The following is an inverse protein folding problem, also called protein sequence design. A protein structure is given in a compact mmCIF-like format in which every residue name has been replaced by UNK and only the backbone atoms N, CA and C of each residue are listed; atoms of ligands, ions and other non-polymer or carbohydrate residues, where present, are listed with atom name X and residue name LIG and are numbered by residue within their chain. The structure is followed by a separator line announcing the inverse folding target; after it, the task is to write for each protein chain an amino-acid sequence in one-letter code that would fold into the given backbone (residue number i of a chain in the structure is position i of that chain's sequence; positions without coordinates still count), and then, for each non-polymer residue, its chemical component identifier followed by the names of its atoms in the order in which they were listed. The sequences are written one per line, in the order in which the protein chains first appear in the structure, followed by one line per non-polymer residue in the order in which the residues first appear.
data_IF_799383664865
#
_entry.id   IF_799383664865
#
_cell.length_a   1.000
_cell.length_b   1.000
_cell.length_c   1.000
_cell.angle_alpha   90.00
_cell.angle_beta   90.00
_cell.angle_gamma   90.00
#
_symmetry.space_group_name_H-M   'P 1'
#
loop_
_entity.id
_entity.type
_entity.pdbx_description
1 polymer ?
#
# COMPACT_ATOMS: atom_id res chain seq x y z
N UNK A 1 -36.57 -67.55 -64.84
CA UNK A 1 -37.63 -66.90 -64.87
C UNK A 1 -37.46 -66.42 -63.30
N UNK A 2 -36.70 -65.92 -63.41
CA UNK A 2 -37.33 -63.74 -62.31
C UNK A 2 -36.48 -62.81 -63.12
N UNK A 3 -36.92 -62.27 -62.86
CA UNK A 3 -36.64 -60.58 -62.93
C UNK A 3 -36.88 -59.86 -62.18
N UNK A 4 -35.50 -58.74 -61.81
CA UNK A 4 -35.99 -57.84 -60.74
C UNK A 4 -34.81 -57.05 -60.62
N UNK A 5 -33.89 -55.88 -60.56
CA UNK A 5 -34.43 -54.97 -60.96
C UNK A 5 -33.40 -54.02 -60.69
N UNK A 6 -33.03 -52.98 -61.48
CA UNK A 6 -32.32 -51.64 -61.90
C UNK A 6 -32.42 -51.00 -60.61
N UNK A 7 -31.58 -50.65 -60.40
CA UNK A 7 -31.62 -49.15 -59.59
C UNK A 7 -29.83 -48.74 -60.02
N UNK A 8 -29.38 -47.60 -60.69
CA UNK A 8 -28.75 -46.66 -60.89
C UNK A 8 -28.28 -46.01 -59.54
N UNK A 9 -26.97 -46.05 -59.67
CA UNK A 9 -26.52 -44.84 -58.79
C UNK A 9 -25.31 -44.25 -59.08
N UNK A 10 -25.31 -43.28 -59.49
CA UNK A 10 -24.57 -42.04 -60.73
C UNK A 10 -24.31 -41.17 -59.75
N UNK A 11 -23.03 -41.26 -59.25
CA UNK A 11 -22.38 -40.04 -58.20
C UNK A 11 -21.52 -39.21 -58.76
N UNK A 12 -22.58 -37.90 -58.41
CA UNK A 12 -22.63 -36.80 -58.68
C UNK A 12 -21.67 -35.75 -57.90
N UNK A 13 -20.16 -35.77 -58.32
CA UNK A 13 -19.80 -34.59 -57.73
C UNK A 13 -19.99 -33.13 -57.46
N UNK A 14 -20.15 -32.73 -56.31
CA UNK A 14 -20.46 -31.23 -56.01
C UNK A 14 -19.26 -30.70 -55.53
N UNK A 15 -19.03 -29.98 -56.15
CA UNK A 15 -17.60 -28.93 -55.92
C UNK A 15 -17.74 -28.12 -54.87
N UNK A 16 -16.95 -27.98 -53.63
CA UNK A 16 -17.09 -27.30 -52.71
C UNK A 16 -16.71 -25.68 -53.03
N UNK A 17 -17.49 -24.92 -51.97
CA UNK A 17 -17.51 -23.43 -52.40
C UNK A 17 -16.37 -22.23 -51.49
N UNK A 18 -15.73 -22.14 -52.61
CA UNK A 18 -14.82 -21.31 -52.52
C UNK A 18 -15.35 -20.04 -51.26
N UNK A 19 -14.84 -19.87 -49.94
CA UNK A 19 -14.74 -18.49 -49.47
C UNK A 19 -14.36 -17.45 -50.02
N UNK A 20 -14.88 -16.45 -49.08
CA UNK A 20 -14.10 -15.20 -49.85
C UNK A 20 -12.70 -15.28 -49.52
N UNK A 21 -12.07 -14.42 -50.63
CA UNK A 21 -10.71 -13.95 -50.40
C UNK A 21 -10.94 -12.75 -49.06
N UNK A 22 -10.19 -13.51 -48.20
CA UNK A 22 -9.24 -12.85 -46.70
C UNK A 22 -8.56 -11.50 -47.25
N UNK A 23 -9.32 -10.67 -47.60
CA UNK A 23 -8.57 -9.15 -47.78
C UNK A 23 -8.39 -8.50 -46.38
N UNK A 24 -6.55 -8.06 -46.56
CA UNK A 24 -6.63 -7.59 -45.53
C UNK A 24 -6.69 -5.68 -45.42
N UNK A 25 -8.36 -5.25 -44.91
CA UNK A 25 -8.60 -4.21 -44.19
C UNK A 25 -7.57 -3.41 -44.10
N UNK A 26 -6.72 -2.56 -45.05
CA UNK A 26 -5.80 -1.39 -45.47
C UNK A 26 -6.36 -0.15 -44.39
N UNK A 27 -7.10 0.02 -44.12
CA UNK A 27 -8.11 0.72 -42.95
C UNK A 27 -7.95 0.56 -41.52
N UNK A 28 -8.07 -0.73 -41.39
CA UNK A 28 -8.10 -1.40 -40.09
C UNK A 28 -6.68 -1.53 -39.69
N UNK A 29 -5.86 -1.91 -40.71
CA UNK A 29 -4.14 -2.00 -40.60
C UNK A 29 -3.69 -0.26 -40.22
N UNK A 30 -4.36 0.66 -40.51
CA UNK A 30 -3.92 2.43 -40.42
C UNK A 30 -4.51 2.62 -39.32
N UNK A 31 -5.57 2.09 -38.66
CA UNK A 31 -5.76 1.98 -37.28
C UNK A 31 -5.67 1.67 -36.69
N UNK A 32 -5.18 0.68 -36.79
CA UNK A 32 -4.39 -0.21 -35.60
C UNK A 32 -2.78 0.42 -35.37
N UNK A 33 -1.95 0.98 -36.47
CA UNK A 33 -1.20 1.56 -36.59
C UNK A 33 -1.01 2.95 -35.85
N UNK A 34 -1.93 3.85 -36.28
CA UNK A 34 -2.64 4.92 -35.35
C UNK A 34 -3.27 5.07 -34.07
N UNK A 35 -3.98 4.21 -33.64
CA UNK A 35 -4.08 3.36 -31.96
C UNK A 35 -2.98 3.27 -31.44
N UNK A 36 -1.87 2.00 -32.26
CA UNK A 36 -0.54 1.84 -31.66
C UNK A 36 0.57 3.04 -31.36
N UNK A 37 0.22 4.41 -32.40
CA UNK A 37 1.27 5.00 -32.03
C UNK A 37 0.98 5.94 -30.16
N UNK A 38 -0.19 6.05 -30.01
CA UNK A 38 -0.49 6.58 -28.89
C UNK A 38 -0.53 8.04 -29.38
N UNK A 39 -0.36 9.10 -30.55
CA UNK A 39 -0.95 10.29 -30.66
C UNK A 39 -2.40 10.58 -30.58
N UNK A 40 -2.33 12.00 -29.40
CA UNK A 40 -3.44 12.31 -29.41
C UNK A 40 -4.53 11.47 -28.18
N UNK A 41 -3.69 10.27 -27.62
CA UNK A 41 -4.01 9.91 -26.57
C UNK A 41 -4.31 11.12 -25.25
N UNK A 42 -5.31 10.63 -24.20
CA UNK A 42 -5.01 11.02 -22.88
C UNK A 42 -4.07 10.71 -21.83
N UNK A 43 -3.38 11.38 -21.16
CA UNK A 43 -2.27 11.10 -20.22
C UNK A 43 -2.62 9.41 -19.90
N UNK A 44 -3.63 9.33 -19.15
CA UNK A 44 -4.19 7.92 -18.86
C UNK A 44 -4.03 6.84 -19.89
N UNK A 45 -4.95 7.04 -20.80
CA UNK A 45 -4.87 6.12 -22.05
C UNK A 45 -3.29 5.79 -22.83
N UNK A 46 -2.34 7.35 -22.81
CA UNK A 46 -0.76 7.03 -22.71
C UNK A 46 0.13 5.87 -21.85
N UNK A 47 -0.35 6.50 -20.49
CA UNK A 47 0.38 5.49 -19.57
C UNK A 47 -0.04 4.03 -19.86
N UNK A 48 -1.57 3.62 -19.80
CA UNK A 48 -2.06 2.32 -19.74
C UNK A 48 -1.28 1.46 -20.97
N UNK A 49 -1.42 2.22 -22.77
CA UNK A 49 -0.17 1.32 -23.56
C UNK A 49 1.24 1.49 -23.51
N UNK A 50 1.76 2.26 -22.70
CA UNK A 50 3.54 2.48 -22.01
C UNK A 50 3.23 1.14 -21.21
N UNK A 51 2.44 0.76 -20.11
CA UNK A 51 2.32 -0.20 -19.09
C UNK A 51 1.86 -1.84 -20.03
N UNK A 52 1.04 -1.75 -20.98
CA UNK A 52 0.81 -3.26 -21.60
C UNK A 52 2.59 -3.89 -22.75
N UNK A 53 2.98 -2.08 -23.09
CA UNK A 53 4.01 -2.65 -23.96
C UNK A 53 4.82 -3.37 -23.13
N UNK A 54 5.42 -2.86 -21.63
CA UNK A 54 6.20 -3.64 -20.93
C UNK A 54 5.87 -4.78 -20.17
N UNK A 55 4.52 -5.25 -19.84
CA UNK A 55 4.06 -6.20 -19.73
C UNK A 55 4.41 -7.50 -21.07
N UNK A 56 4.09 -7.01 -21.83
CA UNK A 56 4.48 -8.04 -23.29
C UNK A 56 5.89 -8.69 -23.32
N UNK A 57 6.67 -6.77 -23.74
CA UNK A 57 8.56 -7.35 -23.27
C UNK A 57 8.22 -8.50 -21.94
N UNK A 58 8.09 -7.86 -21.01
CA UNK A 58 8.49 -8.88 -20.35
C UNK A 58 7.93 -10.41 -19.91
N UNK A 59 6.85 -10.95 -21.19
CA UNK A 59 6.58 -11.71 -20.89
C UNK A 59 6.99 -12.77 -21.43
N UNK A 60 7.71 -11.97 -23.11
CA UNK A 60 8.73 -12.74 -24.35
C UNK A 60 9.62 -12.46 -23.68
N UNK A 61 10.42 -11.83 -22.52
CA UNK A 61 11.59 -12.45 -21.80
C UNK A 61 11.42 -13.72 -21.12
N UNK A 62 10.41 -13.85 -20.89
CA UNK A 62 10.32 -15.49 -19.81
C UNK A 62 9.82 -16.30 -20.71
N UNK A 63 8.99 -16.28 -21.91
CA UNK A 63 8.94 -17.46 -22.79
C UNK A 63 10.36 -17.93 -23.33
N UNK A 64 11.49 -16.74 -23.73
CA UNK A 64 12.80 -17.20 -24.04
C UNK A 64 13.44 -17.82 -23.15
N UNK A 65 13.21 -17.13 -21.39
CA UNK A 65 13.79 -18.01 -20.79
C UNK A 65 13.45 -19.54 -20.30
N UNK A 66 12.11 -19.68 -20.01
CA UNK A 66 11.89 -20.83 -20.37
C UNK A 66 11.94 -22.11 -21.24
N UNK A 67 12.12 -21.39 -23.16
CA UNK A 67 12.51 -22.39 -23.47
C UNK A 67 13.84 -23.25 -23.40
N UNK A 68 14.46 -21.97 -23.00
CA UNK A 68 16.35 -22.25 -22.66
C UNK A 68 16.30 -23.15 -21.41
N UNK A 69 15.50 -23.07 -20.42
CA UNK A 69 15.18 -23.88 -19.01
C UNK A 69 14.77 -25.11 -19.28
N UNK A 70 14.20 -25.83 -20.56
CA UNK A 70 13.87 -27.37 -20.31
C UNK A 70 12.29 -27.62 -19.70
N UNK A 71 12.59 -29.27 -18.80
CA UNK A 71 11.26 -29.28 -17.98
C UNK A 71 12.06 -29.29 -16.50
N UNK A 72 12.93 -28.26 -16.49
CA UNK A 72 13.10 -27.80 -14.40
C UNK A 72 12.39 -26.42 -14.43
N UNK A 73 11.63 -26.66 -13.36
CA UNK A 73 10.89 -25.27 -13.00
C UNK A 73 12.16 -24.59 -12.15
N UNK A 74 11.61 -23.05 -12.58
CA UNK A 74 13.15 -22.02 -12.18
C UNK A 74 12.65 -21.97 -10.22
N UNK A 75 13.14 -22.39 -9.40
CA UNK A 75 13.13 -22.46 -8.19
C UNK A 75 13.64 -21.01 -7.63
N UNK A 76 14.67 -20.54 -8.53
CA UNK A 76 15.19 -19.46 -7.95
C UNK A 76 15.21 -17.67 -9.27
N UNK A 77 14.19 -16.93 -8.42
CA UNK A 77 14.17 -16.18 -9.42
C UNK A 77 15.03 -15.24 -9.51
N UNK A 78 15.83 -15.16 -10.18
CA UNK A 78 16.97 -13.27 -9.84
C UNK A 78 16.22 -12.47 -10.34
N UNK A 79 16.84 -11.09 -9.37
CA UNK A 79 16.30 -10.04 -9.35
C UNK A 79 16.29 -9.37 -10.57
N UNK A 80 15.35 -8.49 -10.99
CA UNK A 80 15.81 -8.00 -12.75
C UNK A 80 16.69 -7.29 -12.76
N UNK A 81 17.17 -7.10 -14.15
CA UNK A 81 18.71 -6.51 -14.50
C UNK A 81 18.15 -4.88 -14.35
N UNK A 82 18.95 -4.21 -14.36
CA UNK A 82 18.96 -2.70 -14.42
C UNK A 82 18.26 -2.17 -15.95
N UNK A 83 16.83 -1.63 -16.54
CA UNK A 83 16.52 -1.28 -17.28
C UNK A 83 15.62 -2.35 -18.56
N UNK A 84 15.68 -3.98 -17.65
CA UNK A 84 14.90 -4.77 -17.84
C UNK A 84 13.57 -4.30 -18.25
N UNK A 85 12.60 -5.25 -19.04
CA UNK A 85 10.92 -4.86 -18.73
C UNK A 85 10.92 -5.63 -17.29
N UNK A 86 11.35 -6.57 -17.05
CA UNK A 86 11.19 -6.95 -15.45
C UNK A 86 11.24 -6.36 -14.67
N UNK A 87 12.14 -5.41 -14.38
CA UNK A 87 11.98 -3.89 -13.16
C UNK A 87 11.21 -2.85 -13.62
N UNK A 88 10.84 -2.69 -14.94
CA UNK A 88 10.03 -1.45 -14.87
C UNK A 88 8.57 -2.05 -14.94
N UNK A 89 8.20 -3.52 -14.66
CA UNK A 89 6.99 -3.73 -14.66
C UNK A 89 7.13 -3.94 -12.64
N UNK A 90 7.91 -4.26 -12.08
CA UNK A 90 8.28 -4.26 -11.31
C UNK A 90 7.98 -2.89 -9.91
N UNK A 91 8.41 -1.77 -10.63
CA UNK A 91 8.38 -0.45 -10.66
C UNK A 91 6.85 0.22 -10.60
N UNK A 92 6.31 -0.15 -12.08
CA UNK A 92 5.29 0.05 -11.94
C UNK A 92 3.91 -0.56 -10.81
N UNK A 93 4.53 -2.01 -10.70
CA UNK A 93 3.26 -2.65 -9.72
C UNK A 93 4.15 -1.98 -8.25
N UNK A 94 4.80 -2.01 -8.03
CA UNK A 94 5.12 -1.05 -6.89
C UNK A 94 4.75 0.02 -6.68
N UNK A 95 4.64 1.02 -7.08
CA UNK A 95 3.80 2.61 -7.45
C UNK A 95 2.43 2.59 -7.35
N UNK A 96 1.75 1.49 -8.22
CA UNK A 96 0.10 1.52 -8.09
C UNK A 96 -0.30 0.50 -6.71
N UNK A 97 0.69 0.01 -5.97
CA UNK A 97 0.43 -1.05 -4.87
C UNK A 97 0.69 0.36 -3.88
N UNK A 98 1.55 1.02 -3.79
CA UNK A 98 1.60 2.00 -2.80
C UNK A 98 0.52 3.40 -2.90
N UNK A 99 0.24 3.53 -4.32
CA UNK A 99 -0.64 4.75 -4.19
C UNK A 99 -2.05 4.33 -3.69
N UNK A 100 -2.32 2.89 -4.14
CA UNK A 100 -3.42 2.43 -3.21
C UNK A 100 -3.61 1.98 -2.24
N UNK A 101 -2.59 2.02 -1.71
CA UNK A 101 -2.54 1.77 0.10
C UNK A 101 -2.84 3.31 0.81
N UNK A 102 -1.80 4.37 0.08
CA UNK A 102 -1.92 5.88 0.39
C UNK A 102 -3.25 6.28 0.20
N UNK A 103 -4.16 5.88 -0.98
CA UNK A 103 -6.09 6.65 -1.06
C UNK A 103 -6.37 5.80 -0.16
N UNK A 104 -6.37 4.90 0.65
CA UNK A 104 -7.08 3.91 1.22
C UNK A 104 -6.41 3.99 3.16
N UNK A 105 -5.68 5.62 3.09
CA UNK A 105 -5.93 6.23 4.25
C UNK A 105 -6.74 7.08 5.07
N UNK A 106 -7.03 7.62 5.93
CA UNK A 106 -7.10 8.72 6.62
C UNK A 106 -6.51 9.91 6.55
N UNK A 107 -7.57 11.17 6.07
CA UNK A 107 -6.34 12.33 5.71
C UNK A 107 -6.47 13.11 7.18
N UNK A 108 -5.89 14.22 7.43
CA UNK A 108 -6.10 14.69 8.22
C UNK A 108 -7.57 15.23 8.74
N UNK A 109 -8.49 15.70 7.62
CA UNK A 109 -9.64 15.88 7.71
C UNK A 109 -10.86 14.72 8.00
N UNK A 110 -10.47 13.79 7.74
CA UNK A 110 -11.08 12.79 7.89
C UNK A 110 -10.90 12.09 9.02
N UNK A 111 -9.73 12.41 9.86
CA UNK A 111 -9.09 12.05 11.26
C UNK A 111 -9.79 13.42 12.42
N UNK A 112 -10.04 14.53 11.95
CA UNK A 112 -10.85 15.45 12.83
C UNK A 112 -12.05 15.03 12.61
N UNK A 113 -12.80 15.17 11.51
CA UNK A 113 -14.60 14.53 11.55
C UNK A 113 -14.66 13.36 12.14
N UNK A 114 -13.85 12.41 12.50
CA UNK A 114 -13.70 11.19 13.28
C UNK A 114 -13.98 11.68 14.57
N UNK A 115 -12.93 12.64 15.29
CA UNK A 115 -12.72 12.55 16.48
C UNK A 115 -14.11 13.83 17.05
N UNK A 116 -14.50 14.56 15.77
CA UNK A 116 -15.76 14.93 15.97
C UNK A 116 -17.27 14.03 16.45
N UNK A 117 -17.06 13.20 15.03
CA UNK A 117 -18.11 12.13 15.48
C UNK A 117 -17.97 11.40 16.70
N UNK A 118 -16.70 10.83 16.96
CA UNK A 118 -16.84 9.90 18.88
C UNK A 118 -17.43 11.28 19.65
N UNK A 119 -16.77 12.66 19.70
CA UNK A 119 -17.48 13.27 20.69
C UNK A 119 -18.64 13.47 20.92
N UNK A 120 -19.37 13.82 19.96
CA UNK A 120 -20.56 14.21 19.97
C UNK A 120 -21.67 12.76 19.94
N UNK A 121 -20.86 11.78 19.74
CA UNK A 121 -21.73 10.40 20.26
C UNK A 121 -21.78 9.75 21.51
N UNK A 122 -20.58 9.72 22.62
CA UNK A 122 -19.87 9.33 23.34
C UNK A 122 -20.90 9.70 24.90
N UNK A 123 -20.93 8.95 25.89
CA UNK A 123 -20.95 8.95 26.73
C UNK A 123 -20.06 9.72 28.10
N UNK A 124 -20.79 10.58 28.86
CA UNK A 124 -19.80 11.20 29.76
C UNK A 124 -19.86 10.53 31.43
N UNK A 125 -18.49 9.56 31.65
CA UNK A 125 -18.81 9.13 32.80
C UNK A 125 -18.81 10.86 34.18
N UNK A 126 -19.38 10.14 34.75
CA UNK A 126 -20.26 11.51 35.63
C UNK A 126 -18.68 11.72 37.01
N UNK A 127 -18.18 10.45 37.32
CA UNK A 127 -17.54 10.31 38.29
C UNK A 127 -15.94 10.73 38.14
N UNK A 128 -15.71 10.34 36.17
CA UNK A 128 -14.54 10.79 36.33
C UNK A 128 -14.08 11.77 35.69
N UNK A 129 -15.83 12.18 34.56
CA UNK A 129 -15.38 13.40 33.39
C UNK A 129 -14.62 12.20 32.02
N UNK A 130 -14.65 11.59 32.03
CA UNK A 130 -13.95 10.68 30.91
C UNK A 130 -14.77 10.35 29.86
N UNK A 131 -14.70 10.96 28.79
CA UNK A 131 -15.72 10.45 27.25
C UNK A 131 -15.36 8.80 26.92
N UNK A 132 -16.32 7.88 26.97
CA UNK A 132 -16.77 6.72 26.63
C UNK A 132 -17.70 6.34 26.15
N UNK A 133 -17.72 4.96 25.09
CA UNK A 133 -18.97 4.70 23.70
C UNK A 133 -18.91 2.92 24.68
N UNK A 134 -20.16 2.80 24.55
CA UNK A 134 -20.47 1.05 24.90
C UNK A 134 -20.31 0.65 23.41
N UNK A 135 -20.89 -0.52 22.77
CA UNK A 135 -20.75 -1.38 21.41
C UNK A 135 -22.17 -0.88 20.54
N UNK A 136 -22.80 -0.76 21.26
CA UNK A 136 -24.09 0.32 20.06
C UNK A 136 -23.72 1.57 19.59
N UNK A 137 -23.11 2.39 20.49
CA UNK A 137 -22.42 3.64 20.21
C UNK A 137 -21.14 3.50 19.26
N UNK A 138 -20.36 2.68 19.62
CA UNK A 138 -20.02 1.97 18.38
C UNK A 138 -20.01 1.59 16.96
N UNK A 139 -21.02 0.92 17.21
CA UNK A 139 -21.53 0.65 15.57
C UNK A 139 -22.45 2.09 15.20
N UNK A 140 -23.00 2.85 15.88
CA UNK A 140 -23.46 4.21 15.34
C UNK A 140 -22.36 4.93 15.14
N UNK A 141 -21.62 5.26 15.65
CA UNK A 141 -20.44 6.13 15.21
C UNK A 141 -19.86 5.64 13.59
N UNK A 142 -19.38 4.16 14.00
CA UNK A 142 -19.17 3.54 12.29
C UNK A 142 -20.25 3.61 11.40
N UNK A 143 -20.99 3.75 11.33
CA UNK A 143 -22.22 4.02 10.32
C UNK A 143 -22.14 6.02 10.06
N UNK A 144 -21.79 6.48 11.12
CA UNK A 144 -21.71 7.99 10.75
C UNK A 144 -20.44 8.09 9.86
N UNK A 145 -19.32 7.55 10.28
CA UNK A 145 -18.46 7.70 10.21
C UNK A 145 -17.76 7.14 8.76
N UNK A 146 -18.93 6.24 8.44
CA UNK A 146 -19.19 5.51 6.88
C UNK A 146 -19.76 6.52 5.79
N UNK A 147 -20.65 7.27 6.81
CA UNK A 147 -21.13 8.36 5.36
C UNK A 147 -20.55 9.49 5.35
N UNK A 148 -20.16 10.07 6.55
CA UNK A 148 -19.08 11.53 6.33
C UNK A 148 -17.72 11.38 5.71
N UNK A 149 -16.59 10.15 6.19
CA UNK A 149 -15.71 9.91 6.13
C UNK A 149 -15.42 8.78 4.73
N UNK A 150 -16.62 8.33 4.82
CA UNK A 150 -16.30 7.26 3.46
C UNK A 150 -16.01 5.76 4.34
N UNK A 151 -15.67 4.87 2.66
CA UNK A 151 -15.63 3.38 3.36
C UNK A 151 -14.16 2.83 4.19
N UNK A 152 -13.46 3.71 4.43
CA UNK A 152 -11.69 3.83 4.80
C UNK A 152 -11.83 3.76 5.87
N UNK A 153 -13.10 4.47 6.92
CA UNK A 153 -13.02 4.21 8.21
C UNK A 153 -13.50 2.59 8.86
N UNK A 154 -14.34 1.60 7.88
CA UNK A 154 -14.56 0.52 8.30
C UNK A 154 -13.59 -0.02 9.07
N UNK A 155 -12.66 -0.21 8.41
CA UNK A 155 -11.30 -1.10 9.07
C UNK A 155 -11.16 -1.15 10.53
N UNK A 156 -11.48 -0.22 10.81
CA UNK A 156 -11.18 0.70 12.18
C UNK A 156 -12.72 0.07 13.48
N UNK A 157 -13.84 0.26 12.79
CA UNK A 157 -15.21 -0.03 13.39
C UNK A 157 -15.26 -1.41 13.32
N UNK A 158 -14.02 -2.65 14.20
CA UNK A 158 -14.53 -4.02 14.30
C UNK A 158 -14.69 -4.57 15.48
N UNK A 159 -15.56 -5.57 16.00
CA UNK A 159 -15.48 -6.11 17.11
C UNK A 159 -14.45 -6.76 17.66
N UNK A 160 -13.49 -6.72 16.76
CA UNK A 160 -12.23 -7.20 17.38
C UNK A 160 -11.28 -5.97 17.56
N UNK A 161 -11.43 -4.87 16.91
CA UNK A 161 -10.46 -3.79 17.68
C UNK A 161 -11.48 -2.75 18.51
N UNK A 162 -12.34 -3.28 18.78
CA UNK A 162 -13.63 -2.93 20.10
C UNK A 162 -13.08 -3.74 21.70
N UNK A 163 -13.01 -4.92 20.99
CA UNK A 163 -12.29 -5.75 22.25
C UNK A 163 -11.12 -5.75 22.90
N UNK A 164 -10.34 -4.65 22.11
CA UNK A 164 -8.55 -4.43 22.53
C UNK A 164 -8.75 -3.89 23.49
N UNK A 165 -9.55 -2.81 24.12
CA UNK A 165 -9.58 -1.39 24.50
C UNK A 165 -10.43 -2.03 26.12
N UNK A 166 -10.21 -2.06 27.35
CA UNK A 166 -10.35 -1.64 28.09
C UNK A 166 -11.45 -1.53 28.75
N UNK A 167 -12.36 -2.19 29.21
CA UNK A 167 -14.21 -2.07 29.30
C UNK A 167 -13.69 -1.55 30.80
N UNK A 168 -14.88 -0.09 30.98
CA UNK A 168 -15.34 -0.35 32.10
C UNK A 168 -16.38 -1.35 33.05
N UNK A 169 -17.09 -1.24 33.87
CA UNK A 169 -17.81 -2.10 35.17
C UNK A 169 -19.72 -1.86 34.29
N UNK A 170 -19.29 -0.81 32.85
CA UNK A 170 -20.22 -0.68 32.06
C UNK A 170 -20.68 -1.33 30.32
N UNK A 171 -18.69 -1.73 30.18
CA UNK A 171 -19.12 -2.48 28.72
C UNK A 171 -18.06 -1.58 28.06
N UNK A 172 -18.41 -0.15 28.57
CA UNK A 172 -17.81 1.18 27.78
C UNK A 172 -16.22 0.90 27.99
N UNK A 173 -15.55 1.38 26.71
CA UNK A 173 -14.59 1.83 26.25
C UNK A 173 -14.22 3.26 25.83
N UNK A 174 -12.98 3.87 26.66
CA UNK A 174 -12.39 5.39 26.50
C UNK A 174 -12.65 6.22 24.57
N UNK A 175 -12.91 7.07 24.64
CA UNK A 175 -12.66 7.25 23.34
C UNK A 175 -11.40 7.83 22.85
N UNK A 176 -10.90 8.23 23.70
CA UNK A 176 -9.37 9.36 23.60
C UNK A 176 -8.61 7.57 22.87
N UNK A 177 -8.72 6.69 23.89
CA UNK A 177 -7.08 5.40 23.29
C UNK A 177 -7.59 4.83 22.35
N UNK A 178 -8.80 4.85 21.80
CA UNK A 178 -8.98 4.53 20.69
C UNK A 178 -9.14 5.46 19.33
N UNK A 179 -9.54 7.01 19.24
CA UNK A 179 -8.71 7.90 18.50
C UNK A 179 -7.42 7.86 18.51
N UNK A 180 -6.50 7.52 19.29
CA UNK A 180 -5.59 7.67 19.31
C UNK A 180 -4.74 6.43 18.31
N UNK A 181 -5.24 5.12 18.95
CA UNK A 181 -5.45 3.85 18.10
C UNK A 181 -5.37 3.57 16.81
N UNK A 182 -6.22 5.00 16.00
CA UNK A 182 -6.52 4.92 14.56
C UNK A 182 -5.59 6.31 14.28
N UNK A 183 -4.95 7.56 14.96
CA UNK A 183 -4.09 7.99 14.18
C UNK A 183 -2.86 7.12 14.17
N UNK A 184 -2.21 6.40 15.11
CA UNK A 184 -1.12 5.33 15.23
C UNK A 184 -1.21 4.87 13.81
N UNK A 185 -2.52 4.06 13.88
CA UNK A 185 -1.96 2.87 12.98
C UNK A 185 -2.35 3.42 11.34
N UNK A 186 -2.74 4.90 11.29
CA UNK A 186 -2.79 5.66 9.88
C UNK A 186 -1.10 6.26 9.65
N UNK A 187 -0.54 6.88 10.90
CA UNK A 187 1.00 7.48 10.52
C UNK A 187 2.11 6.53 10.36
N UNK A 188 1.81 5.33 11.42
CA UNK A 188 2.60 4.09 11.17
C UNK A 188 2.53 3.35 9.57
N UNK A 189 1.28 3.26 9.11
CA UNK A 189 1.42 2.96 7.36
C UNK A 189 1.51 3.73 6.80
N UNK A 190 1.50 4.98 6.89
CA UNK A 190 2.34 6.42 6.64
C UNK A 190 3.50 6.24 6.50
N UNK A 191 4.07 5.99 7.61
CA UNK A 191 5.56 5.97 7.34
C UNK A 191 6.41 4.93 7.05
N UNK A 192 5.30 3.56 6.87
CA UNK A 192 5.89 2.33 5.68
C UNK A 192 5.46 2.47 4.27
N UNK A 193 4.66 3.17 3.96
CA UNK A 193 4.17 4.02 2.56
C UNK A 193 5.93 4.57 2.14
N UNK A 194 6.16 5.55 3.36
CA UNK A 194 7.09 6.52 2.92
C UNK A 194 8.55 5.79 2.50
N UNK A 195 8.87 5.17 3.40
CA UNK A 195 10.12 4.06 3.46
C UNK A 195 9.94 3.13 2.39
N UNK A 196 8.69 2.96 2.01
CA UNK A 196 8.61 1.86 0.46
C UNK A 196 8.78 2.78 -0.42
N UNK A 197 8.55 3.75 -0.78
CA UNK A 197 8.65 4.60 -1.63
C UNK A 197 10.18 5.01 -2.21
N UNK A 198 10.80 4.89 -1.10
CA UNK A 198 12.63 4.99 -0.97
C UNK A 198 13.42 3.52 -1.09
N UNK A 199 12.67 2.59 -0.70
CA UNK A 199 13.73 1.09 -1.33
C UNK A 199 13.08 0.97 -2.70
N UNK A 200 14.34 1.18 -3.50
CA UNK A 200 14.59 1.20 -4.85
C UNK A 200 14.34 -0.20 -5.71
N UNK A 201 14.71 -1.02 -4.91
CA UNK A 201 14.98 -2.89 -5.29
C UNK A 201 13.68 -3.56 -4.71
N UNK A 202 13.08 -2.87 -3.56
CA UNK A 202 11.51 -3.11 -3.31
C UNK A 202 11.67 -4.74 -2.15
N UNK A 203 13.08 -5.04 -1.84
CA UNK A 203 13.24 -5.96 -1.13
C UNK A 203 12.88 -5.91 0.74
N UNK A 204 12.39 -4.96 1.00
CA UNK A 204 11.71 -4.50 2.29
C UNK A 204 12.56 -3.94 3.47
N UNK A 205 13.86 -3.63 2.54
CA UNK A 205 14.96 -2.67 3.44
C UNK A 205 15.41 -1.61 2.66
N UNK A 206 16.03 -0.69 3.50
CA UNK A 206 16.67 0.66 3.64
C UNK A 206 17.84 0.75 3.57
N UNK A 207 18.97 0.97 2.53
CA UNK A 207 20.51 1.65 2.51
C UNK A 207 20.40 2.96 2.87
N UNK A 208 21.60 3.41 3.36
CA UNK A 208 22.12 4.53 4.13
C UNK A 208 21.49 5.41 3.66
N UNK A 209 21.51 5.37 2.13
CA UNK A 209 21.33 6.51 1.67
C UNK A 209 19.37 7.15 1.54
N UNK A 210 19.18 5.86 1.23
CA UNK A 210 17.48 5.86 1.47
C UNK A 210 17.12 6.27 2.78
N UNK A 211 17.68 5.73 3.42
CA UNK A 211 17.79 6.26 5.09
C UNK A 211 17.89 7.51 5.41
N UNK A 212 18.68 8.32 5.09
CA UNK A 212 19.45 9.47 4.97
C UNK A 212 17.95 10.16 4.39
N UNK A 213 17.89 10.22 3.40
CA UNK A 213 16.28 10.55 2.47
C UNK A 213 15.36 10.79 3.11
N UNK A 214 15.00 9.50 3.55
CA UNK A 214 14.14 9.46 4.66
C UNK A 214 13.91 10.54 5.58
N UNK A 215 14.81 10.57 6.45
CA UNK A 215 14.93 11.49 7.54
C UNK A 215 15.22 12.67 6.74
N UNK A 216 15.86 12.98 5.91
CA UNK A 216 15.68 14.38 5.26
C UNK A 216 14.44 15.44 4.67
N UNK A 217 13.49 13.86 4.31
CA UNK A 217 11.75 14.49 4.17
C UNK A 217 11.10 14.69 4.95
N UNK A 218 11.40 14.23 6.53
CA UNK A 218 10.54 14.39 7.51
C UNK A 218 11.31 15.99 8.40
N UNK A 219 12.57 16.54 8.02
CA UNK A 219 12.78 17.58 8.65
C UNK A 219 11.79 18.84 8.53
N UNK A 220 11.23 19.05 7.69
CA UNK A 220 10.25 20.32 7.02
C UNK A 220 9.16 20.09 7.90
N UNK A 221 8.82 19.34 8.53
CA UNK A 221 7.72 18.51 9.16
C UNK A 221 7.61 18.96 10.64
N UNK A 222 9.26 18.57 11.11
CA UNK A 222 9.66 18.28 12.63
C UNK A 222 9.69 19.75 13.14
N UNK A 223 8.73 19.92 13.56
CA UNK A 223 8.68 22.10 14.73
C UNK A 223 9.95 22.19 15.10
N UNK A 224 10.59 21.30 15.82
CA UNK A 224 11.92 21.11 16.53
C UNK A 224 13.42 21.44 15.36
N UNK A 225 13.52 21.22 14.72
CA UNK A 225 14.36 20.90 13.38
C UNK A 225 14.27 21.69 12.33
N UNK A 226 12.72 22.43 12.06
CA UNK A 226 12.42 23.17 11.12
C UNK A 226 13.36 24.36 10.34
N UNK A 227 14.11 24.62 11.54
CA UNK A 227 14.71 26.20 11.42
C UNK A 227 16.35 25.53 11.26
N UNK A 228 16.81 24.33 11.30
CA UNK A 228 18.14 23.70 10.90
C UNK A 228 18.99 24.73 9.57
N UNK A 229 19.57 25.06 9.63
CA UNK A 229 20.56 25.62 8.70
C UNK A 229 21.22 24.65 7.45
N UNK A 230 20.84 25.03 6.35
CA UNK A 230 20.78 24.06 5.17
C UNK A 230 22.29 23.61 4.73
N UNK A 231 23.55 23.90 5.54
CA UNK A 231 24.79 23.15 5.53
C UNK A 231 24.61 21.86 6.57
N UNK A 232 23.68 21.84 7.66
CA UNK A 232 24.01 21.03 8.73
C UNK A 232 23.09 19.89 8.38
N UNK A 233 21.96 20.16 7.67
CA UNK A 233 20.44 19.18 7.18
C UNK A 233 21.43 17.72 6.86
N UNK A 234 22.51 17.83 5.96
CA UNK A 234 23.09 16.59 5.71
C UNK A 234 23.77 15.86 6.53
N UNK A 235 24.42 16.41 7.75
CA UNK A 235 25.31 15.85 8.71
C UNK A 235 24.21 15.64 9.75
N UNK A 236 23.25 16.32 9.95
CA UNK A 236 21.96 15.46 10.50
C UNK A 236 21.64 14.33 10.62
N UNK A 237 20.56 14.55 8.84
CA UNK A 237 20.41 12.79 7.91
C UNK A 237 21.27 11.84 8.64
N UNK A 238 22.66 12.02 8.92
CA UNK A 238 23.61 11.08 8.41
C UNK A 238 23.51 10.75 9.66
N UNK A 239 23.57 11.31 10.93
CA UNK A 239 23.47 11.03 12.44
C UNK A 239 22.45 9.75 12.46
N UNK A 240 21.19 10.77 12.40
CA UNK A 240 19.79 10.31 12.45
C UNK A 240 19.87 8.66 11.72
N UNK A 241 20.00 8.70 11.00
CA UNK A 241 19.86 7.52 10.12
C UNK A 241 21.24 6.66 10.39
N UNK A 242 22.85 6.91 11.00
CA UNK A 242 23.54 5.64 11.87
C UNK A 242 22.67 5.74 13.45
N UNK A 243 22.09 6.31 14.00
CA UNK A 243 21.58 6.02 15.10
C UNK A 243 20.48 4.98 14.62
N UNK A 244 19.90 4.87 13.66
CA UNK A 244 18.47 3.90 13.40
C UNK A 244 19.61 2.27 13.10
N UNK A 245 20.62 2.59 11.85
CA UNK A 245 21.68 1.15 12.20
C UNK A 245 22.04 0.83 13.49
N UNK A 246 22.38 1.71 14.17
CA UNK A 246 22.70 1.20 15.46
C UNK A 246 21.98 0.65 15.90
N UNK A 247 20.46 0.69 16.44
CA UNK A 247 19.33 -0.04 17.05
C UNK A 247 18.69 -1.22 16.01
N UNK A 248 18.36 -0.93 14.88
CA UNK A 248 17.81 -1.63 14.13
C UNK A 248 18.59 -2.49 13.35
N UNK A 249 20.22 -2.82 13.06
CA UNK A 249 21.11 -3.14 12.09
C UNK A 249 21.62 -3.93 13.02
N UNK A 250 22.00 -4.84 14.27
CA UNK A 250 22.59 -5.19 15.26
C UNK A 250 23.90 -6.71 14.95
N UNK A 251 23.38 -6.75 13.20
CA UNK A 251 24.29 -8.04 12.97
C UNK A 251 24.68 -7.30 11.73
N UNK A 252 24.87 -5.80 11.84
CA UNK A 252 25.43 -4.90 11.14
C UNK A 252 25.65 -5.34 8.90
N UNK A 253 24.27 -5.94 8.91
CA UNK A 253 24.21 -6.41 7.57
C UNK A 253 24.49 -4.80 6.59
N UNK A 254 24.34 -3.85 7.20
CA UNK A 254 24.63 -2.79 6.02
C UNK A 254 22.81 -2.03 5.73
N UNK A 255 22.37 -2.86 5.59
CA UNK A 255 20.67 -2.69 5.57
C UNK A 255 19.57 -2.56 6.56
N UNK A 256 18.53 -1.81 6.62
CA UNK A 256 17.74 -1.94 7.57
C UNK A 256 16.26 -2.34 6.91
N UNK A 257 15.90 -3.13 7.98
CA UNK A 257 14.48 -3.63 7.65
C UNK A 257 13.40 -2.74 8.32
N UNK A 258 13.09 -2.37 7.12
CA UNK A 258 11.45 -1.22 7.12
C UNK A 258 10.82 -1.79 8.27
N UNK A 259 10.45 -3.14 8.56
CA UNK A 259 9.37 -3.25 9.62
C UNK A 259 9.85 -3.53 10.74
N UNK A 260 11.18 -3.20 11.29
CA UNK A 260 12.15 -3.34 11.92
C UNK A 260 12.45 -1.74 12.84
N UNK A 261 12.28 -0.70 11.97
CA UNK A 261 12.53 0.81 11.91
C UNK A 261 11.05 0.76 12.22
N UNK A 262 10.10 0.78 11.90
CA UNK A 262 8.71 0.64 12.79
C UNK A 262 8.27 0.58 13.65
N UNK A 263 9.03 -0.17 14.11
CA UNK A 263 8.91 -0.64 15.80
C UNK A 263 9.71 -0.45 16.31
N UNK A 264 10.74 0.51 15.97
CA UNK A 264 11.94 0.82 16.90
C UNK A 264 10.99 2.13 17.49
N UNK A 265 11.74 2.42 19.11
CA UNK A 265 12.01 3.10 20.19
C UNK A 265 12.65 4.42 19.33
N UNK A 266 13.63 4.09 18.25
CA UNK A 266 14.36 5.30 17.42
C UNK A 266 13.13 6.45 16.37
N UNK A 267 12.38 5.44 16.16
CA UNK A 267 11.21 5.97 15.32
C UNK A 267 10.66 7.02 16.05
N UNK A 268 9.74 6.43 17.09
CA UNK A 268 9.15 6.80 18.28
C UNK A 268 9.45 8.39 18.49
N UNK A 269 10.79 8.30 19.18
CA UNK A 269 11.85 9.27 19.47
C UNK A 269 11.56 10.59 18.45
N UNK A 270 11.53 10.10 17.22
CA UNK A 270 11.89 10.91 16.18
C UNK A 270 10.86 11.74 15.63
N UNK A 271 9.53 10.95 15.80
CA UNK A 271 8.30 11.42 15.65
C UNK A 271 7.89 12.40 16.78
N UNK A 272 7.93 12.65 18.10
CA UNK A 272 7.81 13.31 19.36
C UNK A 272 8.30 14.50 18.82
N UNK A 273 9.30 14.82 18.16
CA UNK A 273 9.68 16.50 17.17
C UNK A 273 8.93 17.02 16.51
N UNK A 274 8.03 16.13 16.24
CA UNK A 274 6.88 17.48 15.56
C UNK A 274 5.98 17.79 16.49
N UNK A 275 6.20 17.87 18.14
CA UNK A 275 5.60 18.65 18.62
C UNK A 275 6.66 20.14 18.94
N UNK A 276 5.91 21.20 18.76
CA UNK A 276 6.28 21.92 19.40
C UNK A 276 6.09 22.16 20.81
N UNK A 277 7.18 22.50 21.65
CA UNK A 277 7.03 22.65 23.44
C UNK A 277 6.01 23.44 23.89
N UNK A 278 4.74 22.59 23.80
CA UNK A 278 3.64 23.64 24.14
C UNK A 278 2.75 22.79 24.85
N UNK A 279 2.36 22.64 26.63
CA UNK A 279 1.55 21.74 27.40
C UNK A 279 0.10 21.70 26.22
N UNK A 280 -0.08 20.50 26.66
CA UNK A 280 -1.42 20.21 25.84
C UNK A 280 -1.54 18.39 26.19
N UNK A 281 -2.67 17.95 27.53
CA UNK A 281 -2.45 16.52 27.75
C UNK A 281 -2.69 15.80 26.71
N UNK A 282 -3.22 15.69 25.54
CA UNK A 282 -3.37 15.27 24.43
C UNK A 282 -1.76 14.76 23.89
N UNK A 283 -1.44 15.47 23.87
CA UNK A 283 0.51 15.62 22.74
C UNK A 283 0.97 14.58 24.02
N UNK A 284 0.48 14.56 24.96
CA UNK A 284 1.65 13.44 26.15
C UNK A 284 0.87 12.07 25.96
N UNK A 285 -0.41 11.97 25.40
CA UNK A 285 -0.89 10.61 25.67
C UNK A 285 -0.16 10.06 23.75
N UNK A 286 -0.07 10.47 23.02
CA UNK A 286 0.57 10.37 21.61
C UNK A 286 1.84 9.44 21.69
N UNK A 287 2.54 10.07 22.81
CA UNK A 287 3.85 9.82 22.92
C UNK A 287 3.97 8.32 24.37
N UNK A 288 2.96 8.15 24.88
CA UNK A 288 2.58 7.08 26.15
C UNK A 288 2.40 6.22 25.35
N UNK A 289 1.50 6.43 24.36
CA UNK A 289 0.82 5.39 23.24
C UNK A 289 2.10 4.23 22.52
N UNK A 290 2.54 5.43 21.77
CA UNK A 290 3.62 4.96 20.97
C UNK A 290 4.50 4.40 21.48
N UNK A 291 4.90 4.40 23.22
CA UNK A 291 6.01 3.61 23.76
C UNK A 291 5.19 2.31 24.85
N UNK A 292 4.11 2.40 25.31
CA UNK A 292 3.46 1.49 26.14
C UNK A 292 2.66 0.79 25.84
N UNK A 293 2.19 0.07 24.19
CA UNK A 293 1.82 -1.60 23.87
C UNK A 293 2.99 -2.41 23.90
N UNK A 294 2.98 -3.57 24.61
CA UNK A 294 3.70 -4.98 24.26
C UNK A 294 3.60 -5.09 23.02
N UNK A 295 4.90 -5.74 22.79
CA UNK A 295 5.57 -6.32 21.82
C UNK A 295 4.53 -7.74 21.22
N UNK A 296 3.44 -8.35 22.29
CA UNK A 296 2.71 -9.34 21.70
C UNK A 296 1.02 -8.37 20.99
N UNK A 297 1.09 -7.37 21.18
CA UNK A 297 0.46 -7.22 20.19
C UNK A 297 0.30 -6.79 18.63
N UNK A 298 1.61 -6.56 18.51
CA UNK A 298 1.96 -6.42 17.05
C UNK A 298 1.68 -7.49 16.11
N UNK A 299 1.84 -8.58 16.77
CA UNK A 299 2.02 -9.84 16.36
C UNK A 299 0.33 -10.26 15.15
N UNK A 300 -0.50 -9.86 16.10
CA UNK A 300 -1.86 -10.16 15.45
C UNK A 300 -2.58 -9.49 14.50
N UNK A 301 -1.62 -8.11 13.75
CA UNK A 301 -2.05 -7.29 13.40
C UNK A 301 -1.13 -7.32 12.12
N UNK A 302 -0.08 -7.70 11.75
CA UNK A 302 0.63 -8.15 10.75
C UNK A 302 0.28 -9.93 10.22
N UNK A 303 -0.57 -10.19 10.74
CA UNK A 303 -0.97 -11.84 10.32
C UNK A 303 -2.39 -11.71 9.05
N UNK A 304 -2.49 -9.95 9.03
CA UNK A 304 -4.31 -10.44 7.92
C UNK A 304 -3.26 -9.40 6.68
N UNK A 305 -2.35 -8.81 7.16
CA UNK A 305 -1.37 -8.09 6.04
C UNK A 305 -0.69 -9.25 4.96
N UNK A 306 -1.22 -10.37 5.31
CA UNK A 306 -0.17 -11.65 4.34
C UNK A 306 -1.47 -12.06 3.93
N UNK A 307 -2.36 -11.77 3.09
CA UNK A 307 -3.56 -12.35 2.30
C UNK A 307 -3.99 -11.82 1.36
#
# INVERSE_FOLDING_TARGET
MEASEEVDNAAAAVAAPMGPPNFPMVWVDQLCKFVGTGEGLGFEAATELETRKYLLEAFDERQQIAASAGSIPSFYRKKPSENSAGMKVQRLAKFRFLKKQAEALLNADDLDTMWVLLRENCSVDETSGTEKMNYEDFCHIATLCTEQVGPKCRKFFSACNFLKFEKDDFGRIAILPFYLYVMRTVSLTQARIDMSELDEDGDGFLQPQEMEAYVRGLIPNLAQLRHIPSPFLSMYSRIAARKFYFFCDPLRRGKLCIKKVLLSNCLAELMELHQRKKVGELSLLITGFLSAVPSAYVIHFWGWIRT
#
